data_IF_745541481085
#
_entry.id   IF_745541481085
#
_cell.length_a   1.000
_cell.length_b   1.000
_cell.length_c   1.000
_cell.angle_alpha   90.00
_cell.angle_beta   90.00
_cell.angle_gamma   90.00
#
_symmetry.space_group_name_H-M   'P 1'
#
loop_
_entity.id
_entity.type
_entity.pdbx_description
1 polymer ?
#
# COMPACT_ATOMS: atom_id res chain seq x y z
N UNK A 1 61.51 13.56 6.14
CA UNK A 1 62.49 13.28 4.75
C UNK A 1 60.78 12.83 4.08
N UNK A 2 59.93 13.44 3.49
CA UNK A 2 59.75 14.58 3.31
C UNK A 2 58.60 15.88 3.12
N UNK A 3 59.40 17.04 3.33
CA UNK A 3 58.37 18.53 3.31
C UNK A 3 57.53 18.59 2.37
N UNK A 4 56.04 19.04 2.46
CA UNK A 4 55.78 20.11 2.94
C UNK A 4 55.94 21.34 1.77
N UNK A 5 54.61 21.98 2.08
CA UNK A 5 54.58 23.66 1.09
C UNK A 5 54.40 23.93 0.53
N UNK A 6 53.32 24.54 -0.53
CA UNK A 6 52.74 26.24 -0.55
C UNK A 6 51.21 26.00 -0.54
N UNK A 7 50.52 26.86 -0.05
CA UNK A 7 50.64 28.19 0.00
C UNK A 7 49.78 29.13 -1.16
N UNK A 8 49.46 30.09 -1.44
CA UNK A 8 48.44 30.53 -1.20
C UNK A 8 47.76 32.16 -1.77
N UNK A 9 46.94 32.62 -1.89
CA UNK A 9 46.24 33.96 -2.47
C UNK A 9 45.37 33.61 -3.48
N UNK A 10 43.45 33.90 -3.15
CA UNK A 10 43.30 35.38 -3.75
C UNK A 10 42.62 35.84 -4.97
N UNK A 11 41.80 35.73 -5.54
CA UNK A 11 41.11 37.04 -5.26
C UNK A 11 39.29 36.99 -6.00
N UNK A 12 38.47 37.74 -5.43
CA UNK A 12 36.96 37.87 -5.67
C UNK A 12 36.77 37.85 -7.17
N UNK A 13 35.27 37.98 -7.13
CA UNK A 13 34.94 38.33 -8.57
C UNK A 13 33.79 37.86 -8.86
N UNK A 14 32.71 38.89 -8.88
CA UNK A 14 31.20 38.73 -8.94
C UNK A 14 30.46 38.56 -10.46
N UNK A 15 29.34 37.59 -10.60
CA UNK A 15 28.50 37.31 -11.53
C UNK A 15 27.15 37.15 -11.36
N UNK A 16 26.48 37.20 -11.48
CA UNK A 16 25.06 37.10 -11.36
C UNK A 16 24.30 37.50 -12.58
N UNK A 17 23.83 36.37 -12.78
CA UNK A 17 23.03 35.79 -14.49
C UNK A 17 21.65 35.69 -13.95
N UNK A 18 20.36 36.32 -13.62
CA UNK A 18 19.27 35.91 -13.66
C UNK A 18 18.51 35.67 -14.52
N UNK A 19 18.33 34.33 -15.28
CA UNK A 19 17.71 34.19 -16.06
C UNK A 19 16.05 33.84 -15.81
N UNK A 20 14.81 34.86 -16.07
CA UNK A 20 13.38 34.45 -16.43
C UNK A 20 12.88 34.15 -17.57
N UNK A 21 12.04 33.85 -17.58
CA UNK A 21 11.86 33.11 -18.72
C UNK A 21 10.97 33.67 -20.24
N UNK A 22 11.34 33.36 -21.31
CA UNK A 22 10.87 33.38 -22.64
C UNK A 22 9.18 33.00 -22.67
N UNK A 23 8.17 33.53 -22.59
CA UNK A 23 6.82 33.39 -22.93
C UNK A 23 6.88 32.97 -24.18
N UNK A 24 6.32 31.45 -24.12
CA UNK A 24 5.37 31.15 -25.84
C UNK A 24 3.91 31.02 -25.10
N UNK A 25 3.14 31.81 -26.42
CA UNK A 25 1.93 32.59 -27.18
C UNK A 25 1.11 31.11 -26.17
N UNK A 26 -0.03 31.76 -25.75
CA UNK A 26 -1.59 31.29 -25.61
C UNK A 26 -2.29 31.09 -27.19
N UNK A 27 -2.77 29.41 -27.45
CA UNK A 27 -3.28 29.64 -28.27
C UNK A 27 -4.75 29.01 -27.67
N UNK A 28 -5.93 29.98 -27.81
CA UNK A 28 -7.19 29.68 -27.34
C UNK A 28 -8.03 28.90 -28.74
N UNK A 29 -8.57 27.67 -28.67
CA UNK A 29 -9.44 27.69 -29.30
C UNK A 29 -10.93 26.73 -28.67
N UNK A 30 -11.80 28.16 -28.69
CA UNK A 30 -13.28 27.83 -28.69
C UNK A 30 -13.28 27.34 -30.35
N UNK A 31 -14.32 26.47 -30.30
CA UNK A 31 -15.28 26.41 -29.91
C UNK A 31 -16.08 24.63 -30.46
N UNK A 32 -16.95 24.58 -29.44
CA UNK A 32 -18.47 23.69 -30.27
C UNK A 32 -18.75 22.08 -29.71
N UNK A 33 -20.00 22.23 -29.42
CA UNK A 33 -20.88 20.99 -28.97
C UNK A 33 -21.15 19.79 -30.11
N UNK A 34 -21.09 18.46 -29.62
CA UNK A 34 -22.55 17.40 -29.68
C UNK A 34 -21.89 16.12 -29.74
N UNK A 35 -22.68 15.37 -28.97
CA UNK A 35 -22.89 14.13 -29.58
C UNK A 35 -22.34 12.89 -28.94
N UNK A 36 -23.39 12.21 -27.85
CA UNK A 36 -23.43 10.20 -27.98
C UNK A 36 -22.43 10.01 -27.11
N UNK A 37 -23.03 9.22 -26.23
CA UNK A 37 -22.57 8.12 -25.17
C UNK A 37 -22.25 7.18 -25.79
N UNK A 38 -21.34 6.36 -25.87
CA UNK A 38 -20.90 5.46 -26.83
C UNK A 38 -20.60 4.17 -26.09
N UNK A 39 -21.79 2.87 -25.98
CA UNK A 39 -21.59 1.74 -25.41
C UNK A 39 -20.77 1.20 -26.42
N UNK A 40 -19.74 1.02 -26.08
CA UNK A 40 -18.82 0.21 -27.37
C UNK A 40 -19.63 -1.13 -27.12
N UNK A 41 -19.68 -1.37 -28.49
CA UNK A 41 -20.22 -2.86 -29.65
C UNK A 41 -19.27 -3.97 -29.34
N UNK A 42 -19.57 -4.94 -29.44
CA UNK A 42 -18.52 -6.18 -29.79
C UNK A 42 -17.69 -6.17 -31.14
N UNK A 43 -18.84 -5.45 -32.25
CA UNK A 43 -18.04 -4.82 -33.33
C UNK A 43 -17.11 -3.76 -33.07
N UNK A 44 -16.71 -2.89 -32.17
CA UNK A 44 -15.92 -1.68 -32.36
C UNK A 44 -14.72 -2.64 -31.58
N UNK A 45 -14.97 -3.24 -30.39
CA UNK A 45 -13.38 -4.09 -30.06
C UNK A 45 -13.07 -4.70 -30.64
N UNK A 46 -14.08 -5.81 -31.68
CA UNK A 46 -13.26 -7.00 -32.66
C UNK A 46 -12.62 -5.91 -33.84
N UNK A 47 -13.26 -4.80 -34.44
CA UNK A 47 -12.10 -4.13 -34.92
C UNK A 47 -10.80 -3.49 -34.44
N UNK A 48 -10.88 -3.03 -33.92
CA UNK A 48 -9.62 -3.11 -32.94
C UNK A 48 -8.39 -4.04 -32.92
N UNK A 49 -8.77 -5.28 -32.75
CA UNK A 49 -8.42 -6.06 -32.98
C UNK A 49 -7.72 -6.86 -34.17
N UNK A 50 -8.71 -6.41 -35.26
CA UNK A 50 -8.30 -6.28 -36.38
C UNK A 50 -7.22 -4.89 -37.50
N UNK A 51 -6.92 -3.97 -36.62
CA UNK A 51 -6.51 -2.83 -37.08
C UNK A 51 -5.35 -2.51 -36.25
N UNK A 52 -4.71 -3.50 -35.08
CA UNK A 52 -3.53 -3.68 -34.59
C UNK A 52 -2.49 -3.97 -35.25
N UNK A 53 -1.46 -3.32 -35.59
CA UNK A 53 0.05 -3.36 -36.31
C UNK A 53 0.60 -4.05 -35.19
N UNK A 54 1.98 -4.72 -35.24
CA UNK A 54 2.35 -5.95 -34.69
C UNK A 54 3.22 -4.89 -33.08
N UNK A 55 2.74 -3.90 -32.41
CA UNK A 55 2.97 -3.25 -31.12
C UNK A 55 2.69 -3.60 -30.04
N UNK A 56 0.83 -4.41 -30.14
CA UNK A 56 0.24 -5.26 -29.14
C UNK A 56 1.11 -6.09 -28.98
N UNK A 57 1.62 -6.69 -27.45
CA UNK A 57 2.41 -7.85 -26.52
C UNK A 57 1.55 -8.32 -26.49
N UNK A 58 1.71 -9.85 -26.62
CA UNK A 58 1.35 -11.47 -26.93
C UNK A 58 0.19 -10.79 -25.86
N UNK A 59 0.88 -10.26 -24.75
CA UNK A 59 0.20 -10.50 -23.52
C UNK A 59 -1.22 -9.86 -23.71
N UNK A 60 -1.39 -8.49 -23.96
CA UNK A 60 -2.50 -7.60 -24.10
C UNK A 60 -3.47 -8.50 -25.00
N UNK A 61 -3.06 -9.08 -26.46
CA UNK A 61 -3.65 -9.47 -27.55
C UNK A 61 -4.68 -11.01 -26.07
N UNK A 62 -3.89 -11.62 -25.23
CA UNK A 62 -4.70 -12.73 -24.85
C UNK A 62 -5.29 -12.24 -23.87
N UNK A 63 -5.03 -11.09 -23.06
CA UNK A 63 -6.07 -9.91 -21.96
C UNK A 63 -7.70 -9.91 -22.85
N UNK A 64 -6.98 -9.38 -23.96
CA UNK A 64 -8.52 -8.63 -25.17
C UNK A 64 -8.98 -9.72 -25.05
N UNK A 65 -8.93 -10.76 -25.90
CA UNK A 65 -9.40 -12.66 -25.93
C UNK A 65 -10.05 -13.11 -25.28
N UNK A 66 -9.34 -13.32 -23.56
CA UNK A 66 -9.90 -13.48 -22.76
C UNK A 66 -11.03 -13.07 -21.76
N UNK A 67 -11.19 -11.55 -22.18
CA UNK A 67 -12.45 -10.31 -21.98
C UNK A 67 -13.01 -10.83 -22.80
N UNK A 68 -13.30 -11.05 -24.46
CA UNK A 68 -14.05 -11.51 -25.83
C UNK A 68 -14.78 -12.80 -25.16
N UNK A 69 -14.06 -13.53 -25.10
CA UNK A 69 -14.59 -15.16 -24.18
C UNK A 69 -15.45 -15.30 -22.86
N UNK A 70 -15.13 -14.34 -22.27
CA UNK A 70 -16.38 -13.83 -21.24
C UNK A 70 -17.28 -13.36 -21.59
N UNK A 71 -17.49 -12.29 -22.82
CA UNK A 71 -18.39 -11.65 -22.85
C UNK A 71 -19.47 -12.49 -23.79
N UNK A 72 -18.53 -13.80 -24.69
CA UNK A 72 -19.16 -14.72 -25.52
C UNK A 72 -20.09 -15.41 -24.61
N UNK A 73 -19.17 -16.37 -23.86
CA UNK A 73 -20.10 -16.78 -22.68
C UNK A 73 -21.52 -16.19 -22.03
N UNK A 74 -21.43 -15.15 -21.71
CA UNK A 74 -22.59 -14.41 -20.72
C UNK A 74 -23.56 -14.37 -22.19
N UNK A 75 -23.53 -14.21 -23.21
CA UNK A 75 -24.37 -13.58 -24.35
C UNK A 75 -24.91 -15.72 -24.66
N UNK A 76 -24.04 -16.26 -24.74
CA UNK A 76 -24.48 -17.76 -24.69
C UNK A 76 -25.58 -18.68 -24.28
N UNK A 77 -25.30 -17.83 -22.36
CA UNK A 77 -26.54 -18.86 -21.29
C UNK A 77 -27.29 -17.62 -21.19
N UNK A 78 -27.55 -16.47 -21.43
CA UNK A 78 -28.98 -15.83 -21.41
C UNK A 78 -30.29 -16.34 -22.36
N UNK A 79 -30.73 -17.63 -21.82
CA UNK A 79 -31.79 -18.27 -22.61
C UNK A 79 -33.26 -17.67 -21.17
N UNK A 80 -34.22 -17.14 -22.07
CA UNK A 80 -35.49 -16.58 -21.18
C UNK A 80 -36.41 -17.87 -20.37
N UNK A 81 -35.86 -17.59 -18.73
CA UNK A 81 -36.57 -19.00 -18.16
C UNK A 81 -38.35 -18.90 -18.50
N UNK A 82 -38.69 -20.04 -18.63
CA UNK A 82 -40.01 -19.89 -18.75
C UNK A 82 -41.26 -19.42 -17.61
N UNK A 83 -42.19 -18.96 -17.35
CA UNK A 83 -43.37 -18.97 -16.54
C UNK A 83 -43.68 -19.98 -15.53
N UNK A 84 -43.49 -20.75 -15.45
CA UNK A 84 -43.96 -22.24 -14.64
C UNK A 84 -42.69 -22.62 -13.98
N UNK A 85 -41.86 -21.88 -14.25
CA UNK A 85 -40.82 -22.29 -12.90
C UNK A 85 -40.36 -20.95 -11.52
N UNK A 86 -41.31 -19.69 -11.71
CA UNK A 86 -41.56 -19.01 -10.80
C UNK A 86 -42.45 -19.59 -9.78
N UNK A 87 -43.32 -20.61 -10.24
CA UNK A 87 -44.82 -20.68 -9.41
C UNK A 87 -44.17 -21.94 -8.44
N UNK A 88 -42.95 -22.65 -8.85
CA UNK A 88 -41.89 -23.48 -7.72
C UNK A 88 -41.36 -23.06 -6.85
N UNK A 89 -40.85 -21.49 -6.77
CA UNK A 89 -40.29 -20.59 -5.69
C UNK A 89 -40.91 -20.51 -5.27
N UNK A 90 -41.62 -20.08 -5.40
CA UNK A 90 -42.98 -19.36 -4.58
C UNK A 90 -43.31 -20.12 -3.42
N UNK A 91 -43.91 -21.66 -3.44
CA UNK A 91 -44.38 -22.25 -3.05
C UNK A 91 -42.84 -22.57 -1.85
N UNK A 92 -42.09 -23.28 -2.01
CA UNK A 92 -40.65 -22.89 -0.97
C UNK A 92 -40.51 -21.71 0.57
N UNK A 93 -41.01 -20.53 -0.46
CA UNK A 93 -40.69 -19.40 0.56
C UNK A 93 -41.72 -19.43 1.75
N UNK A 94 -42.84 -20.46 1.69
CA UNK A 94 -44.04 -19.53 2.78
C UNK A 94 -43.16 -20.86 3.75
N UNK A 95 -42.94 -21.56 3.71
CA UNK A 95 -42.63 -22.57 4.49
C UNK A 95 -41.57 -22.27 5.73
N UNK A 96 -40.48 -21.20 5.58
CA UNK A 96 -39.69 -20.97 6.68
C UNK A 96 -39.75 -19.10 7.25
N UNK A 97 -41.35 -19.09 7.91
CA UNK A 97 -41.19 -17.76 8.08
C UNK A 97 -40.68 -18.20 10.16
N UNK A 98 -39.88 -18.72 10.32
CA UNK A 98 -39.48 -19.03 11.89
C UNK A 98 -38.07 -17.89 12.19
N UNK A 99 -38.88 -17.00 13.50
CA UNK A 99 -37.77 -15.74 13.15
C UNK A 99 -35.90 -16.16 13.33
N UNK A 100 -35.60 -15.23 12.80
CA UNK A 100 -34.05 -14.29 13.00
C UNK A 100 -33.98 -13.21 12.41
N UNK A 101 -33.99 -11.96 13.17
CA UNK A 101 -33.36 -11.07 12.24
C UNK A 101 -31.90 -10.92 12.20
N UNK A 102 -31.33 -11.73 10.77
CA UNK A 102 -30.20 -11.02 9.86
C UNK A 102 -29.92 -10.20 9.64
N UNK A 103 -28.91 -9.23 10.00
CA UNK A 103 -28.50 -8.03 9.42
C UNK A 103 -28.40 -8.69 7.68
N UNK A 104 -28.91 -7.90 7.34
CA UNK A 104 -28.46 -7.11 5.64
C UNK A 104 -26.90 -6.74 5.39
N UNK A 105 -26.18 -7.50 5.26
CA UNK A 105 -24.69 -7.19 4.28
C UNK A 105 -24.81 -6.03 3.46
N UNK A 106 -24.67 -5.19 4.02
CA UNK A 106 -24.23 -3.78 2.91
C UNK A 106 -23.72 -4.36 2.19
N UNK A 107 -22.88 -4.98 1.92
CA UNK A 107 -22.27 -5.47 1.00
C UNK A 107 -22.95 -7.11 0.24
N UNK A 108 -23.64 -6.56 -0.77
CA UNK A 108 -24.81 -7.05 -1.42
C UNK A 108 -24.37 -8.87 -1.90
N UNK A 109 -25.16 -9.47 -1.96
CA UNK A 109 -25.48 -10.86 -2.76
C UNK A 109 -25.66 -10.37 -4.05
N UNK A 110 -24.91 -9.07 -4.40
CA UNK A 110 -24.93 -9.22 -5.96
C UNK A 110 -23.29 -9.22 -6.39
N UNK A 111 -23.06 -10.00 -7.31
CA UNK A 111 -22.01 -10.05 -7.93
C UNK A 111 -21.13 -8.86 -8.10
N UNK A 112 -21.78 -7.69 -8.28
CA UNK A 112 -21.69 -6.58 -8.65
C UNK A 112 -21.68 -5.72 -7.53
N UNK A 113 -20.81 -4.74 -7.16
CA UNK A 113 -20.54 -3.97 -6.06
C UNK A 113 -20.81 -2.06 -6.77
N UNK A 114 -22.20 -1.37 -6.75
CA UNK A 114 -22.37 -0.18 -7.01
C UNK A 114 -21.33 0.91 -6.88
N UNK A 115 -20.78 0.33 -6.02
CA UNK A 115 -19.38 2.36 -5.44
C UNK A 115 -18.64 1.96 -6.13
N UNK A 116 -18.46 0.35 -6.52
CA UNK A 116 -17.36 0.54 -7.20
C UNK A 116 -17.23 0.46 -8.55
N UNK A 117 -18.23 0.35 -9.45
CA UNK A 117 -18.88 0.96 -10.57
C UNK A 117 -18.85 2.10 -10.67
N UNK A 118 -19.11 2.98 -10.07
CA UNK A 118 -19.61 4.40 -9.52
C UNK A 118 -17.80 4.97 -9.51
N UNK A 119 -16.86 4.45 -8.53
CA UNK A 119 -15.49 4.83 -8.79
C UNK A 119 -14.96 4.67 -10.69
N UNK A 120 -15.34 3.33 -10.54
CA UNK A 120 -14.72 3.06 -12.20
C UNK A 120 -15.03 3.86 -13.42
N UNK A 121 -16.66 4.17 -12.97
CA UNK A 121 -16.78 5.16 -14.12
C UNK A 121 -16.36 6.50 -14.29
N UNK A 122 -16.47 6.87 -13.21
CA UNK A 122 -15.55 8.51 -13.02
C UNK A 122 -14.37 8.38 -12.55
N UNK A 123 -13.35 7.98 -13.15
CA UNK A 123 -12.28 7.52 -12.37
C UNK A 123 -11.68 9.32 -12.42
N UNK A 124 -11.94 10.38 -13.19
CA UNK A 124 -11.12 11.70 -12.78
C UNK A 124 -11.41 12.27 -12.05
N UNK A 125 -12.37 12.35 -11.70
CA UNK A 125 -13.43 12.77 -10.30
C UNK A 125 -12.82 12.24 -9.10
N UNK A 126 -12.68 10.58 -8.86
CA UNK A 126 -12.25 10.13 -8.03
C UNK A 126 -10.97 10.01 -8.37
N UNK A 127 -10.09 10.85 -8.91
CA UNK A 127 -8.42 10.95 -9.22
C UNK A 127 -8.28 12.27 -8.30
N UNK A 128 -9.26 13.51 -8.72
CA UNK A 128 -8.67 15.02 -8.48
C UNK A 128 -9.04 14.90 -6.49
N UNK A 129 -10.58 13.87 -6.33
CA UNK A 129 -10.65 13.73 -4.82
C UNK A 129 -9.55 13.36 -4.13
N UNK A 130 -9.13 12.53 -4.67
CA UNK A 130 -8.02 11.51 -3.99
C UNK A 130 -6.91 12.59 -3.43
N UNK A 131 -6.11 13.49 -4.70
CA UNK A 131 -5.63 14.13 -4.85
C UNK A 131 -5.44 15.00 -3.69
N UNK A 132 -6.99 15.52 -4.10
CA UNK A 132 -6.95 16.56 -2.82
C UNK A 132 -7.02 16.38 -1.38
N UNK A 133 -7.10 14.95 -1.04
CA UNK A 133 -6.63 14.43 0.61
C UNK A 133 -5.56 14.16 0.33
N UNK A 134 -4.50 14.02 0.02
CA UNK A 134 -3.26 14.08 0.31
C UNK A 134 -2.57 15.65 0.17
N UNK A 135 -3.05 16.60 -0.87
CA UNK A 135 -2.77 17.84 -0.09
C UNK A 135 -3.41 18.86 0.78
N UNK A 136 -4.53 18.28 0.86
CA UNK A 136 -4.72 18.79 2.62
C UNK A 136 -4.47 18.12 3.90
N UNK A 137 -3.87 16.70 3.69
CA UNK A 137 -2.75 16.06 4.59
C UNK A 137 -2.00 17.05 4.88
N UNK A 138 -1.12 17.51 3.63
CA UNK A 138 -0.12 17.71 3.29
C UNK A 138 0.32 19.23 4.03
N UNK A 139 -0.95 20.11 3.91
CA UNK A 139 -1.38 21.24 4.29
C UNK A 139 -1.48 21.25 5.84
N UNK A 140 -2.17 20.52 6.45
CA UNK A 140 -2.29 20.00 7.93
C UNK A 140 -1.28 20.05 8.47
N UNK A 141 -0.31 18.86 8.09
CA UNK A 141 1.09 18.06 8.47
C UNK A 141 2.15 19.14 9.06
N UNK A 142 2.03 20.67 8.10
CA UNK A 142 3.31 21.33 8.00
C UNK A 142 3.33 21.97 9.37
N UNK A 143 4.41 22.00 10.27
CA UNK A 143 4.73 22.09 11.52
C UNK A 143 4.23 20.84 12.44
N UNK A 144 3.30 20.10 12.52
CA UNK A 144 2.72 19.44 13.48
C UNK A 144 3.03 17.77 13.11
N UNK A 145 4.11 17.62 12.11
CA UNK A 145 5.30 16.40 11.61
C UNK A 145 4.79 15.47 12.71
N UNK A 146 5.30 14.41 12.84
CA UNK A 146 5.80 13.79 13.83
C UNK A 146 7.03 13.69 14.14
N UNK A 147 7.44 13.61 15.31
CA UNK A 147 8.98 13.74 15.84
C UNK A 147 9.26 12.66 16.97
N UNK A 148 10.23 12.15 17.27
CA UNK A 148 10.82 12.27 18.68
C UNK A 148 10.11 12.86 19.64
N UNK A 149 9.87 14.14 19.43
CA UNK A 149 9.14 15.16 20.86
C UNK A 149 7.84 14.72 20.99
N UNK A 150 7.42 13.96 20.08
CA UNK A 150 6.38 13.38 20.13
C UNK A 150 5.72 12.06 20.95
N UNK A 151 7.01 11.63 21.05
CA UNK A 151 7.23 9.93 21.46
C UNK A 151 6.91 10.09 23.35
N UNK A 152 6.16 9.31 24.08
CA UNK A 152 5.94 9.57 25.00
C UNK A 152 6.93 9.54 26.00
N UNK A 153 6.92 10.51 27.16
CA UNK A 153 7.85 10.97 28.21
C UNK A 153 7.60 10.10 29.57
N UNK A 154 8.18 8.50 29.38
CA UNK A 154 8.35 7.84 30.37
C UNK A 154 8.71 8.24 31.85
N UNK A 155 9.73 9.11 32.01
CA UNK A 155 10.39 10.15 33.26
C UNK A 155 9.71 10.58 34.19
N UNK A 156 8.57 10.68 34.04
CA UNK A 156 7.40 11.05 35.71
C UNK A 156 7.36 9.99 36.11
N UNK A 157 6.92 8.48 35.39
CA UNK A 157 6.50 7.49 36.07
C UNK A 157 7.34 6.68 37.19
N UNK A 158 8.96 6.99 36.60
CA UNK A 158 10.40 6.42 37.67
C UNK A 158 10.04 6.90 39.35
N UNK A 159 9.58 8.10 39.12
CA UNK A 159 9.95 9.09 40.42
C UNK A 159 8.48 8.85 41.29
N UNK A 160 7.55 8.56 40.91
CA UNK A 160 6.17 8.74 41.64
C UNK A 160 6.21 7.47 42.73
N UNK A 161 7.13 6.10 42.26
CA UNK A 161 7.02 4.87 43.28
C UNK A 161 8.28 5.26 43.92
N UNK A 162 9.11 6.50 43.95
CA UNK A 162 10.24 6.16 45.06
C UNK A 162 9.86 7.07 46.42
N UNK A 163 8.66 8.17 46.51
CA UNK A 163 8.85 9.13 47.24
C UNK A 163 7.54 8.87 48.24
N UNK A 164 7.06 7.68 48.69
CA UNK A 164 5.68 7.82 49.24
C UNK A 164 6.54 6.69 50.60
N UNK A 165 6.88 7.57 51.83
CA UNK A 165 6.88 7.51 53.45
C UNK A 165 6.32 6.96 54.22
N UNK A 166 5.01 6.54 53.76
CA UNK A 166 3.86 6.02 54.43
C UNK A 166 2.93 4.57 53.74
N UNK A 167 3.53 3.43 54.44
CA UNK A 167 2.66 2.37 54.29
C UNK A 167 0.91 2.13 53.98
N UNK A 168 0.52 3.09 53.18
CA UNK A 168 -0.94 2.75 53.04
C UNK A 168 -1.53 2.99 51.62
N UNK A 169 -1.08 1.40 51.17
CA UNK A 169 -1.96 0.86 50.22
C UNK A 169 -3.40 1.37 49.93
N UNK A 170 -3.33 2.62 49.25
CA UNK A 170 -4.86 2.81 48.66
C UNK A 170 -5.15 1.48 46.85
N UNK A 171 -5.58 0.71 47.65
CA UNK A 171 -6.17 -0.04 46.56
C UNK A 171 -7.60 0.57 45.94
N UNK A 172 -7.01 1.55 44.83
CA UNK A 172 -8.23 1.81 43.36
C UNK A 172 -7.65 1.34 42.67
N UNK A 173 -8.53 1.22 41.55
CA UNK A 173 -7.66 0.07 40.28
C UNK A 173 -7.65 1.41 39.46
N UNK A 174 -6.61 2.67 39.92
CA UNK A 174 -6.07 3.29 38.49
C UNK A 174 -5.13 2.35 37.68
N UNK A 175 -4.64 1.27 37.96
CA UNK A 175 -4.44 0.53 37.12
C UNK A 175 -4.16 0.80 35.58
N UNK A 176 -5.55 0.56 35.42
CA UNK A 176 -6.04 0.65 33.90
C UNK A 176 -6.00 2.56 33.53
N UNK A 177 -5.97 3.41 33.52
CA UNK A 177 -5.99 4.70 33.46
C UNK A 177 -4.29 5.22 33.49
N UNK A 178 -3.75 4.40 34.52
CA UNK A 178 -1.85 4.54 34.44
C UNK A 178 -1.39 4.17 33.76
N UNK A 179 -1.69 2.79 33.22
CA UNK A 179 -1.41 2.29 32.02
C UNK A 179 -1.60 2.56 30.89
N UNK A 180 -2.47 3.65 30.56
CA UNK A 180 -3.28 4.08 29.01
C UNK A 180 -2.09 5.59 29.10
N UNK A 181 -1.94 6.28 29.88
CA UNK A 181 -0.77 7.67 30.34
C UNK A 181 0.12 7.28 29.60
N UNK A 182 1.18 6.05 29.77
CA UNK A 182 2.67 5.23 30.04
C UNK A 182 3.15 5.12 28.30
N UNK A 183 2.00 5.21 27.77
CA UNK A 183 2.09 4.83 25.82
C UNK A 183 1.04 6.21 24.90
N UNK A 184 0.66 7.18 25.30
CA UNK A 184 0.35 7.75 24.75
C UNK A 184 1.33 9.25 24.50
N UNK A 185 1.07 9.46 22.97
CA UNK A 185 2.22 10.58 22.85
C UNK A 185 2.27 11.84 23.65
N UNK A 186 3.36 12.47 23.77
CA UNK A 186 3.95 13.79 24.49
C UNK A 186 3.03 15.16 23.97
N UNK A 187 3.01 15.18 22.72
CA UNK A 187 2.42 15.86 21.50
C UNK A 187 1.37 15.39 20.61
N UNK A 188 0.59 16.46 20.34
CA UNK A 188 -0.36 15.79 19.12
C UNK A 188 0.48 16.61 17.89
N UNK A 189 0.21 15.66 16.66
CA UNK A 189 1.00 15.39 15.65
C UNK A 189 -0.23 14.61 14.75
N UNK A 190 0.04 15.50 13.26
CA UNK A 190 -0.46 15.27 11.92
C UNK A 190 0.19 14.43 11.22
N UNK A 191 -1.03 13.35 10.49
CA UNK A 191 -0.14 12.84 9.36
C UNK A 191 0.86 13.18 8.61
N UNK A 192 1.44 12.80 8.04
CA UNK A 192 2.57 13.11 7.19
C UNK A 192 2.05 12.64 5.29
N UNK A 193 2.38 13.32 4.40
CA UNK A 193 2.12 12.43 3.46
C UNK A 193 2.74 11.29 2.76
N UNK A 194 1.87 9.98 2.26
CA UNK A 194 1.90 9.32 2.29
C UNK A 194 3.46 8.79 0.91
N UNK A 195 4.02 7.73 1.20
CA UNK A 195 4.59 7.28 -0.50
C UNK A 195 4.27 7.45 -1.96
N UNK A 196 2.81 6.26 -1.33
CA UNK A 196 2.11 6.05 -2.14
C UNK A 196 0.31 6.10 -1.12
N UNK A 197 -0.53 6.33 -1.84
CA UNK A 197 -1.64 6.00 -1.73
C UNK A 197 -3.10 5.86 -2.56
N UNK A 198 -3.85 5.19 -2.62
CA UNK A 198 -4.63 4.30 -3.50
C UNK A 198 -6.05 3.37 -3.40
N UNK A 199 -6.76 4.05 -4.21
CA UNK A 199 -8.37 3.07 -3.81
C UNK A 199 -7.99 1.60 -4.93
N UNK A 200 -8.48 0.67 -4.47
CA UNK A 200 -7.89 -0.93 -5.61
C UNK A 200 -9.65 -1.38 -5.70
N UNK A 201 -9.09 -1.87 -6.69
CA UNK A 201 -10.52 -2.92 -6.77
C UNK A 201 -9.86 -4.15 -7.15
N UNK A 202 -10.53 -5.53 -6.47
CA UNK A 202 -9.72 -6.86 -6.35
C UNK A 202 -11.24 -8.03 -6.57
N UNK A 203 -10.96 -8.70 -7.30
CA UNK A 203 -11.87 -9.62 -7.32
C UNK A 203 -11.27 -10.74 -6.18
N UNK A 204 -12.28 -11.25 -5.53
CA UNK A 204 -11.90 -11.84 -4.54
C UNK A 204 -13.13 -13.07 -4.05
N UNK A 205 -12.12 -14.46 -4.10
CA UNK A 205 -13.04 -15.58 -4.12
C UNK A 205 -13.62 -15.79 -2.15
N UNK A 206 -15.22 -16.05 -2.52
CA UNK A 206 -15.57 -16.23 -1.20
C UNK A 206 -15.49 -17.48 -0.80
N UNK A 207 -15.89 -18.14 0.55
CA UNK A 207 -16.20 -18.86 1.04
C UNK A 207 -16.47 -20.23 0.51
N UNK A 208 -17.39 -20.32 -0.44
CA UNK A 208 -17.90 -21.28 -1.22
C UNK A 208 -16.85 -20.41 -3.28
N UNK A 209 -15.93 -21.84 -3.00
CA UNK A 209 -14.73 -20.79 -4.08
C UNK A 209 -15.68 -20.68 -5.49
N UNK A 210 -17.27 -21.02 -5.54
CA UNK A 210 -17.66 -20.70 -6.90
C UNK A 210 -18.18 -19.47 -7.24
N UNK A 211 -18.17 -18.75 -5.66
CA UNK A 211 -18.60 -17.01 -5.43
C UNK A 211 -17.15 -16.18 -5.58
N UNK A 212 -17.23 -15.26 -6.73
CA UNK A 212 -16.19 -14.21 -6.66
C UNK A 212 -17.26 -12.64 -6.43
N UNK A 213 -16.74 -11.82 -5.54
CA UNK A 213 -17.21 -10.72 -5.62
C UNK A 213 -16.49 -9.45 -5.86
N UNK A 214 -16.44 -8.31 -5.82
CA UNK A 214 -15.67 -6.96 -6.18
C UNK A 214 -15.53 -6.68 -4.74
N UNK A 215 -14.56 -6.13 -4.57
CA UNK A 215 -13.98 -5.75 -2.97
C UNK A 215 -13.04 -4.67 -3.51
N UNK A 216 -13.50 -3.53 -2.88
CA UNK A 216 -12.39 -2.19 -2.49
C UNK A 216 -11.79 -2.36 -1.50
N UNK A 217 -10.18 -1.98 -1.90
CA UNK A 217 -9.40 -1.77 -1.11
C UNK A 217 -8.69 0.03 -1.22
N UNK A 218 -8.39 -0.07 0.24
CA UNK A 218 -7.57 1.44 -0.03
C UNK A 218 -5.85 1.00 0.68
N UNK A 219 -5.38 1.22 -0.26
CA UNK A 219 -3.38 0.93 -0.21
C UNK A 219 -2.52 2.19 0.55
N UNK A 220 -1.83 1.92 1.67
CA UNK A 220 -0.87 3.14 1.67
C UNK A 220 0.12 2.85 1.95
N UNK A 221 1.22 3.08 1.48
CA UNK A 221 2.78 2.66 2.35
C UNK A 221 3.64 4.38 2.40
N UNK A 222 4.35 4.55 3.29
CA UNK A 222 5.25 4.94 3.61
C UNK A 222 4.51 5.95 4.51
N UNK A 223 5.21 7.56 4.50
CA UNK A 223 4.97 8.42 5.69
C UNK A 223 6.22 8.62 6.79
N UNK A 224 5.76 9.16 7.74
CA UNK A 224 6.84 10.07 8.68
C UNK A 224 8.23 10.37 8.23
N UNK A 225 8.18 10.84 7.20
CA UNK A 225 9.90 10.87 6.42
C UNK A 225 10.43 11.89 7.48
N UNK A 226 10.42 12.71 8.29
CA UNK A 226 11.00 13.59 9.14
C UNK A 226 11.41 13.32 10.35
N UNK A 227 10.16 12.25 10.88
CA UNK A 227 10.61 11.13 12.03
C UNK A 227 12.08 9.87 11.49
N UNK A 228 11.59 9.42 10.54
CA UNK A 228 13.09 8.70 9.39
C UNK A 228 14.04 9.12 9.85
N UNK A 229 14.10 10.61 9.35
CA UNK A 229 15.66 11.14 8.96
C UNK A 229 16.03 11.48 10.11
N UNK A 230 15.47 11.70 11.26
CA UNK A 230 15.76 12.25 12.42
C UNK A 230 16.70 10.45 13.08
N UNK A 231 15.68 9.63 12.77
CA UNK A 231 15.98 8.45 13.03
C UNK A 231 17.39 7.89 12.99
N UNK A 232 17.65 8.16 11.11
CA UNK A 232 18.77 8.18 10.65
C UNK A 232 19.81 8.97 11.43
N UNK A 233 19.52 9.83 11.68
CA UNK A 233 20.69 11.02 11.97
C UNK A 233 21.00 10.27 13.49
N UNK A 234 20.17 10.04 14.64
CA UNK A 234 20.37 9.73 15.88
C UNK A 234 20.73 8.47 16.12
N UNK A 235 20.65 7.63 14.73
CA UNK A 235 21.37 6.14 14.62
C UNK A 235 22.88 6.30 14.12
N UNK A 236 23.44 7.44 13.41
CA UNK A 236 24.64 7.95 12.67
C UNK A 236 25.33 8.51 14.05
N UNK A 237 24.69 8.92 14.50
CA UNK A 237 25.62 9.50 15.65
C UNK A 237 25.92 8.52 17.16
N UNK A 238 25.43 7.94 17.59
CA UNK A 238 25.15 6.75 18.47
C UNK A 238 25.94 5.15 17.77
N UNK A 239 26.59 5.47 16.24
CA UNK A 239 26.76 4.27 15.75
C UNK A 239 28.22 3.95 16.99
N UNK A 240 28.89 4.79 16.98
CA UNK A 240 30.15 4.84 17.79
C UNK A 240 30.18 3.94 19.20
N UNK A 241 28.92 3.91 19.88
CA UNK A 241 28.49 3.54 21.28
C UNK A 241 27.58 2.94 21.36
N UNK A 242 26.88 2.22 20.64
CA UNK A 242 25.38 1.64 20.65
C UNK A 242 26.03 0.28 19.00
N UNK A 243 25.64 -0.85 19.95
CA UNK A 243 25.12 -1.51 19.33
C UNK A 243 23.93 -2.23 18.30
N UNK A 244 24.51 -2.58 17.07
CA UNK A 244 22.84 -2.98 16.26
C UNK A 244 21.78 -3.74 17.04
N UNK A 245 21.87 -4.31 18.31
CA UNK A 245 21.36 -5.14 18.84
C UNK A 245 20.30 -3.93 19.89
N UNK A 246 21.06 -2.95 20.59
CA UNK A 246 20.56 -1.92 21.07
C UNK A 246 19.73 -0.92 20.35
N UNK A 247 19.99 -1.32 19.24
CA UNK A 247 19.19 -0.37 18.17
C UNK A 247 17.96 -0.81 18.09
N UNK A 248 17.83 -1.93 17.76
CA UNK A 248 16.80 -2.73 17.59
C UNK A 248 15.99 -2.76 19.12
N UNK A 249 16.62 -3.15 19.68
CA UNK A 249 15.78 -3.36 21.40
C UNK A 249 15.26 -1.72 21.59
N UNK A 250 15.83 -0.15 20.86
CA UNK A 250 15.59 0.66 21.47
C UNK A 250 14.06 1.57 21.66
N UNK A 251 13.63 2.45 22.21
CA UNK A 251 12.20 2.98 22.01
C UNK A 251 12.40 3.78 21.18
N UNK A 252 12.89 4.40 20.64
CA UNK A 252 13.09 4.86 18.87
C UNK A 252 12.54 4.32 17.56
N UNK A 253 13.25 3.23 18.42
CA UNK A 253 13.02 1.73 16.83
C UNK A 253 11.59 1.49 17.12
N UNK A 254 10.86 1.09 17.75
CA UNK A 254 9.34 0.22 18.57
C UNK A 254 9.01 2.05 18.35
N UNK A 255 8.88 3.05 18.53
CA UNK A 255 8.14 4.33 18.16
C UNK A 255 7.86 4.59 16.85
N UNK A 256 9.17 4.52 16.51
CA UNK A 256 9.47 4.86 14.65
C UNK A 256 8.00 3.71 14.22
N UNK A 257 8.74 2.82 14.20
CA UNK A 257 7.21 1.51 14.00
C UNK A 257 5.84 1.80 14.11
N UNK A 258 5.84 2.07 15.25
CA UNK A 258 3.79 2.33 15.75
C UNK A 258 3.94 3.64 15.13
N UNK A 259 4.54 4.57 15.18
CA UNK A 259 3.82 5.87 14.48
C UNK A 259 4.17 5.88 12.89
N UNK A 260 4.38 4.73 12.16
CA UNK A 260 4.28 4.96 10.50
C UNK A 260 3.38 4.01 10.58
N UNK A 261 2.96 2.74 11.49
CA UNK A 261 1.34 1.93 11.47
C UNK A 261 0.29 3.06 11.42
N UNK A 262 0.77 3.88 12.64
CA UNK A 262 -0.57 5.01 12.65
C UNK A 262 -0.74 6.33 11.97
N UNK A 263 0.09 6.32 10.83
CA UNK A 263 0.27 7.47 10.36
C UNK A 263 -0.75 6.38 9.34
N UNK A 264 -0.43 5.69 8.28
CA UNK A 264 -1.14 4.76 7.46
C UNK A 264 -2.50 4.58 7.96
N UNK A 265 -2.78 4.47 8.78
CA UNK A 265 -4.26 4.30 9.45
C UNK A 265 -5.29 5.54 9.30
N UNK A 266 -4.65 6.50 9.85
CA UNK A 266 -4.93 8.37 9.72
C UNK A 266 -4.99 8.41 8.39
N UNK A 267 -4.66 8.33 7.27
CA UNK A 267 -4.06 8.50 5.88
C UNK A 267 -5.26 7.75 5.59
N UNK A 268 -5.63 6.48 5.74
CA UNK A 268 -6.92 5.65 5.02
C UNK A 268 -8.27 6.05 5.77
N UNK A 269 -8.13 6.40 6.99
CA UNK A 269 -9.62 6.78 7.77
C UNK A 269 -10.11 8.23 6.66
N UNK A 270 -8.97 9.22 6.54
CA UNK A 270 -9.23 10.35 5.93
C UNK A 270 -9.91 9.72 4.46
N UNK A 271 -9.10 8.93 3.61
CA UNK A 271 -9.76 8.45 2.45
C UNK A 271 -11.31 7.94 2.38
N UNK A 272 -11.18 7.17 3.27
CA UNK A 272 -12.43 6.12 3.77
C UNK A 272 -13.82 7.50 4.28
N UNK A 273 -12.93 8.53 4.89
CA UNK A 273 -13.99 9.53 5.00
C UNK A 273 -14.16 10.28 4.00
N UNK A 274 -13.21 10.66 2.93
CA UNK A 274 -13.68 11.78 2.12
C UNK A 274 -14.47 10.63 0.59
N UNK A 275 -14.68 9.43 0.65
CA UNK A 275 -15.16 8.70 -0.25
C UNK A 275 -16.67 8.16 0.57
N UNK A 276 -16.84 8.61 1.47
CA UNK A 276 -17.97 7.62 2.16
C UNK A 276 -17.87 6.28 2.33
N UNK A 277 -16.68 5.70 2.59
CA UNK A 277 -16.53 4.08 2.31
C UNK A 277 -16.42 3.85 4.00
N UNK A 278 -17.56 2.50 4.45
CA UNK A 278 -17.77 2.31 5.15
C UNK A 278 -16.71 0.90 5.73
N UNK A 279 -15.84 1.55 6.71
CA UNK A 279 -14.60 1.09 7.53
C UNK A 279 -14.85 0.82 8.79
N UNK A 280 -13.64 -0.09 9.22
CA UNK A 280 -13.74 -0.47 10.93
C UNK A 280 -13.27 0.40 11.54
N UNK A 281 -13.18 1.28 12.17
CA UNK A 281 -12.86 2.26 13.12
C UNK A 281 -12.43 1.48 15.20
N UNK A 282 -11.18 2.04 14.82
CA UNK A 282 -10.36 1.79 16.14
C UNK A 282 -10.07 2.73 16.99
N UNK A 283 -9.95 2.91 18.26
CA UNK A 283 -9.30 4.07 19.50
C UNK A 283 -8.43 3.87 19.30
N UNK A 284 -7.52 4.80 19.06
CA UNK A 284 -5.97 4.98 18.88
C UNK A 284 -5.26 4.84 20.36
N UNK A 285 -5.11 4.12 21.01
CA UNK A 285 -4.23 3.83 22.47
C UNK A 285 -3.03 4.79 22.81
N UNK A 286 -2.19 4.92 21.72
CA UNK A 286 -1.27 5.41 21.89
C UNK A 286 -1.43 7.36 21.83
N UNK A 287 -2.54 7.84 21.41
CA UNK A 287 -2.83 9.30 20.76
C UNK A 287 -3.13 10.21 21.70
N UNK A 288 -1.98 11.27 21.75
CA UNK A 288 -2.19 12.69 22.89
C UNK A 288 -4.16 12.96 23.60
N UNK A 289 -4.71 12.95 22.32
CA UNK A 289 -5.94 12.60 22.28
C UNK A 289 -6.50 11.72 21.94
N UNK A 290 -7.51 11.16 22.50
CA UNK A 290 -8.55 10.06 22.25
C UNK A 290 -9.18 10.31 20.99
N UNK A 291 -8.22 9.50 19.51
CA UNK A 291 -8.92 9.62 18.24
C UNK A 291 -9.12 8.43 17.63
N UNK A 292 -9.92 8.45 16.63
CA UNK A 292 -10.33 6.62 16.41
C UNK A 292 -8.85 6.81 14.90
N UNK A 293 -8.09 5.85 14.62
CA UNK A 293 -8.00 5.40 13.41
C UNK A 293 -8.65 4.56 12.86
N UNK A 294 -8.22 4.19 11.33
CA UNK A 294 -8.62 2.76 10.56
C UNK A 294 -7.86 1.45 11.10
N UNK A 295 -8.95 0.66 11.09
CA UNK A 295 -8.55 -0.93 11.23
C UNK A 295 -7.54 -1.66 10.07
N UNK A 296 -6.64 -1.68 10.47
CA UNK A 296 -5.76 -2.16 9.00
C UNK A 296 -5.87 -3.72 8.73
N UNK A 297 -5.94 -3.69 7.97
CA UNK A 297 -6.58 -5.92 7.85
C UNK A 297 -5.26 -6.61 7.49
N UNK A 298 -4.32 -5.56 6.68
CA UNK A 298 -3.08 -6.41 6.64
C UNK A 298 -2.00 -5.45 6.50
N UNK A 299 -0.88 -5.82 6.97
CA UNK A 299 0.31 -4.89 7.05
C UNK A 299 1.16 -5.48 6.41
N UNK A 300 2.64 -4.90 5.52
CA UNK A 300 3.89 -5.69 5.34
C UNK A 300 4.91 -4.77 5.38
N UNK A 301 5.64 -4.99 6.31
CA UNK A 301 6.87 -3.70 6.04
C UNK A 301 7.96 -3.91 5.55
N UNK A 302 8.38 -2.75 4.59
CA UNK A 302 9.32 -2.82 3.68
C UNK A 302 10.43 -2.81 4.22
N UNK A 303 10.65 -2.18 5.29
CA UNK A 303 11.98 -2.10 6.09
C UNK A 303 12.04 -2.54 7.35
N UNK A 304 12.53 -3.41 7.95
CA UNK A 304 12.30 -4.14 9.01
C UNK A 304 13.92 -4.63 9.94
N UNK A 305 13.97 -4.86 10.74
CA UNK A 305 15.04 -5.32 11.79
C UNK A 305 14.75 -6.60 12.67
N UNK A 306 15.05 -8.17 12.15
CA UNK A 306 14.44 -8.57 12.62
C UNK A 306 15.55 -9.23 13.77
N UNK A 307 15.21 -10.01 14.69
CA UNK A 307 16.17 -10.59 15.89
C UNK A 307 16.27 -11.73 15.02
N UNK A 308 17.22 -12.61 15.34
CA UNK A 308 17.33 -14.27 14.72
C UNK A 308 17.21 -14.98 16.17
N UNK A 309 16.65 -16.11 15.86
CA UNK A 309 16.08 -16.79 17.50
C UNK A 309 17.21 -17.50 18.01
N UNK A 310 18.08 -17.83 17.22
CA UNK A 310 19.23 -18.74 17.45
C UNK A 310 20.40 -18.16 17.84
N UNK A 311 20.50 -17.12 16.74
CA UNK A 311 22.29 -16.70 16.51
C UNK A 311 22.31 -15.27 17.55
N UNK A 312 21.39 -14.49 17.97
CA UNK A 312 20.97 -13.09 18.81
C UNK A 312 21.42 -12.23 17.64
N UNK A 313 21.58 -12.53 16.45
CA UNK A 313 22.01 -11.24 15.81
C UNK A 313 20.75 -10.48 14.76
N UNK A 314 21.27 -9.87 14.98
CA UNK A 314 19.85 -8.78 13.82
C UNK A 314 19.87 -9.25 12.04
N UNK A 315 19.45 -9.15 11.92
CA UNK A 315 19.10 -9.15 10.01
C UNK A 315 18.21 -8.02 9.53
N UNK A 316 18.93 -7.35 8.68
CA UNK A 316 18.22 -6.42 8.13
C UNK A 316 17.09 -6.54 6.78
N UNK A 317 16.07 -6.62 6.65
CA UNK A 317 14.96 -6.97 5.65
C UNK A 317 14.82 -5.67 4.76
N UNK A 318 15.09 -5.69 3.70
CA UNK A 318 14.77 -4.16 2.89
C UNK A 318 14.60 -4.90 1.69
N UNK A 319 12.77 -4.35 1.46
CA UNK A 319 12.48 -4.44 0.28
C UNK A 319 11.73 -6.00 0.69
N UNK A 320 12.30 -6.75 1.14
CA UNK A 320 11.63 -8.35 1.74
C UNK A 320 10.89 -7.97 2.91
N UNK A 321 10.14 -9.19 3.46
CA UNK A 321 9.78 -9.57 4.49
C UNK A 321 9.80 -11.03 4.71
N UNK A 322 9.69 -11.45 6.18
CA UNK A 322 10.02 -12.80 6.64
C UNK A 322 8.61 -13.59 6.70
N UNK A 323 8.44 -13.91 5.55
CA UNK A 323 7.00 -14.80 5.27
C UNK A 323 6.38 -15.58 6.65
N UNK A 324 7.65 -16.08 7.67
CA UNK A 324 7.25 -16.31 8.97
C UNK A 324 6.21 -15.37 10.11
N UNK A 325 6.96 -14.05 9.80
CA UNK A 325 6.33 -13.01 10.97
C UNK A 325 4.74 -12.55 10.16
N UNK A 326 4.68 -12.42 9.30
CA UNK A 326 3.49 -12.46 8.82
C UNK A 326 2.38 -12.49 8.71
N UNK A 327 1.34 -11.79 9.14
CA UNK A 327 0.27 -12.27 9.72
C UNK A 327 -1.00 -11.40 8.83
N UNK A 328 -2.18 -12.05 8.51
CA UNK A 328 -3.69 -11.30 7.23
C UNK A 328 -3.06 -10.96 5.79
N UNK A 329 -1.69 -11.56 5.69
CA UNK A 329 -1.28 -11.28 4.12
C UNK A 329 0.43 -11.10 4.06
N UNK A 330 0.77 -10.97 2.90
CA UNK A 330 1.62 -10.06 2.58
C UNK A 330 1.03 -9.26 1.48
N UNK A 331 1.19 -8.04 1.25
CA UNK A 331 1.13 -6.44 0.18
C UNK A 331 2.34 -6.50 -0.43
N UNK A 332 2.57 -6.84 -1.84
CA UNK A 332 3.38 -6.50 -2.66
C UNK A 332 2.96 -5.53 -3.79
N UNK A 333 3.69 -4.52 -3.32
CA UNK A 333 3.43 -3.28 -4.61
C UNK A 333 4.09 -3.39 -5.69
N UNK A 334 2.99 -2.85 -7.24
CA UNK A 334 3.52 -3.36 -7.93
C UNK A 334 4.10 -2.15 -8.30
N UNK A 335 4.59 -1.56 -10.34
CA UNK A 335 4.10 -0.23 -10.70
C UNK A 335 2.87 0.17 -9.99
N UNK A 336 2.87 1.52 -10.32
CA UNK A 336 1.45 1.86 -9.49
C UNK A 336 0.20 1.84 -10.50
N UNK A 337 0.85 1.76 -12.10
CA UNK A 337 -0.19 1.17 -12.93
C UNK A 337 -0.78 -0.43 -12.83
N UNK A 338 -0.14 -1.07 -12.31
CA UNK A 338 -0.24 -2.20 -12.54
C UNK A 338 -1.13 -2.88 -11.11
N UNK A 339 -0.55 -1.89 -10.72
CA UNK A 339 -1.28 -2.00 -9.36
C UNK A 339 -0.25 -2.72 -7.87
N UNK A 340 -1.29 -3.84 -6.77
CA UNK A 340 -0.81 -4.47 -5.77
C UNK A 340 -1.03 -5.90 -5.76
N UNK A 341 -0.37 -6.36 -5.13
CA UNK A 341 -0.61 -7.67 -5.50
C UNK A 341 -0.95 -8.14 -3.74
N UNK A 342 -1.56 -8.96 -3.38
CA UNK A 342 -2.39 -9.41 -1.86
C UNK A 342 -2.15 -10.77 -1.71
N UNK A 343 -1.34 -10.75 -1.17
CA UNK A 343 -0.95 -12.26 -1.01
C UNK A 343 -1.50 -13.19 0.64
N UNK A 344 -2.23 -14.02 -0.09
CA UNK A 344 -3.36 -14.04 1.14
C UNK A 344 -2.88 -15.73 1.85
N UNK A 345 -1.55 -16.15 1.48
CA UNK A 345 -1.32 -17.63 2.31
C UNK A 345 -2.92 -18.58 2.03
N UNK A 346 -2.79 -19.38 3.06
CA UNK A 346 -3.42 -20.47 3.11
C UNK A 346 -5.04 -20.14 4.23
N UNK A 347 -5.99 -20.31 3.84
CA UNK A 347 -7.20 -19.73 4.69
C UNK A 347 -7.15 -20.68 5.97
N UNK A 348 -7.03 -20.43 7.19
CA UNK A 348 -7.17 -21.42 8.45
C UNK A 348 -8.68 -22.21 8.53
N UNK A 349 -8.89 -22.99 8.07
CA UNK A 349 -10.03 -24.02 8.09
C UNK A 349 -11.14 -23.71 9.20
N UNK A 350 -10.88 -23.03 10.31
CA UNK A 350 -11.60 -22.86 11.56
C UNK A 350 -12.07 -21.65 11.75
N UNK A 351 -12.33 -20.39 10.90
CA UNK A 351 -12.32 -18.67 11.08
C UNK A 351 -13.11 -18.55 9.96
N UNK A 352 -14.51 -18.23 10.29
CA UNK A 352 -15.44 -17.86 9.09
C UNK A 352 -15.25 -16.34 9.52
N UNK A 353 -14.82 -16.06 10.27
CA UNK A 353 -13.79 -14.29 9.96
C UNK A 353 -12.46 -14.31 9.51
N UNK A 354 -11.78 -14.99 8.93
CA UNK A 354 -10.01 -14.75 8.59
C UNK A 354 -10.15 -14.99 6.81
N UNK A 355 -10.47 -13.97 6.11
CA UNK A 355 -10.27 -13.97 4.81
C UNK A 355 -8.95 -14.23 4.29
N UNK A 356 -7.88 -13.73 5.20
CA UNK A 356 -7.01 -14.39 4.84
C UNK A 356 -5.92 -15.00 6.19
N UNK A 357 -4.90 -15.96 5.02
CA UNK A 357 -4.15 -17.00 6.03
C UNK A 357 -2.79 -16.11 7.14
N UNK A 358 -2.58 -17.53 7.81
CA UNK A 358 -1.90 -16.62 8.99
C UNK A 358 -0.38 -17.27 9.36
N UNK A 359 -0.09 -17.92 8.36
CA UNK A 359 1.16 -19.22 8.13
C UNK A 359 1.79 -18.41 6.52
N UNK A 360 2.24 -18.15 6.32
CA UNK A 360 3.39 -18.18 5.28
C UNK A 360 4.76 -18.48 5.14
N UNK A 361 5.18 -19.16 4.18
CA UNK A 361 6.39 -20.69 4.25
C UNK A 361 6.31 -21.04 4.99
N UNK A 362 7.70 -21.62 4.85
CA UNK A 362 8.29 -23.11 5.63
C UNK A 362 9.74 -22.38 6.36
N UNK A 363 9.81 -22.15 7.76
CA UNK A 363 11.42 -21.63 8.26
C UNK A 363 12.23 -22.55 7.67
N UNK A 364 12.29 -23.69 7.19
CA UNK A 364 13.29 -24.42 6.55
C UNK A 364 13.65 -24.41 5.10
N UNK A 365 12.90 -23.48 4.01
CA UNK A 365 12.36 -23.00 3.06
C UNK A 365 13.10 -21.45 2.60
N UNK A 366 11.99 -20.94 3.12
CA UNK A 366 12.32 -19.31 2.31
C UNK A 366 11.60 -18.87 3.41
N UNK A 367 12.35 -18.01 4.04
CA UNK A 367 12.00 -16.89 4.98
C UNK A 367 11.84 -15.53 4.21
N UNK A 368 13.19 -15.01 3.15
CA UNK A 368 12.37 -14.08 2.66
C UNK A 368 11.57 -13.67 1.83
N UNK A 369 10.51 -12.76 1.49
CA UNK A 369 9.70 -12.55 0.41
C UNK A 369 10.05 -11.31 -0.62
N UNK A 370 10.03 -10.51 -1.28
CA UNK A 370 10.19 -9.82 -1.77
C UNK A 370 9.12 -8.89 -1.97
N UNK A 371 9.08 -7.70 -1.74
CA UNK A 371 7.09 -6.80 -1.26
C UNK A 371 7.24 -5.89 -2.43
N UNK A 372 7.83 -5.31 -3.83
CA UNK A 372 7.87 -4.16 -4.07
C UNK A 372 8.65 -4.94 -5.25
N UNK A 373 7.87 -3.97 -6.71
CA UNK A 373 9.51 -3.86 -7.61
C UNK A 373 9.84 -2.91 -7.66
N UNK A 374 11.28 -2.70 -7.94
CA UNK A 374 12.39 -1.93 -7.94
C UNK A 374 12.39 -1.19 -8.39
N UNK A 375 12.02 0.44 -8.89
CA UNK A 375 12.69 1.00 -9.18
C UNK A 375 14.45 1.63 -9.90
N UNK A 376 14.14 1.37 -11.01
CA UNK A 376 15.75 1.59 -11.50
C UNK A 376 15.61 2.99 -12.26
N UNK A 377 17.11 3.63 -11.83
CA UNK A 377 17.70 4.57 -12.85
C UNK A 377 17.64 4.59 -14.05
N UNK A 378 17.01 5.44 -14.78
CA UNK A 378 17.25 5.53 -16.24
C UNK A 378 18.80 5.11 -17.15
N UNK A 379 19.62 5.56 -16.34
CA UNK A 379 20.88 5.24 -16.73
C UNK A 379 21.67 4.67 -15.76
N UNK A 380 21.57 3.74 -15.03
CA UNK A 380 21.36 2.55 -14.72
C UNK A 380 21.97 1.37 -15.53
N UNK A 381 23.21 1.44 -15.90
CA UNK A 381 23.72 -0.21 -16.92
C UNK A 381 23.59 -0.99 -15.43
N UNK A 382 22.54 -1.94 -15.39
CA UNK A 382 22.53 -3.19 -14.46
C UNK A 382 23.58 -4.29 -15.37
N UNK A 383 24.34 -4.28 -15.52
CA UNK A 383 25.09 -5.53 -15.65
C UNK A 383 25.28 -6.22 -14.44
N UNK A 384 24.96 -7.75 -14.43
CA UNK A 384 24.96 -8.64 -13.49
C UNK A 384 26.84 -8.97 -13.12
N UNK A 385 27.58 -8.38 -14.15
CA UNK A 385 28.79 -8.47 -14.15
C UNK A 385 30.08 -8.21 -12.63
N UNK A 386 29.09 -7.29 -12.12
CA UNK A 386 29.50 -6.54 -10.65
C UNK A 386 29.80 -6.70 -9.21
N UNK A 387 29.36 -7.93 -9.15
CA UNK A 387 29.53 -8.80 -7.87
C UNK A 387 30.40 -9.94 -8.27
N UNK A 388 31.28 -10.20 -7.31
CA UNK A 388 31.93 -11.24 -7.56
C UNK A 388 31.32 -12.01 -6.50
N UNK A 389 31.34 -13.37 -7.00
CA UNK A 389 30.95 -14.86 -6.23
C UNK A 389 29.59 -14.27 -6.58
N UNK A 390 28.37 -13.65 -7.25
CA UNK A 390 27.27 -14.00 -7.91
C UNK A 390 27.53 -15.11 -9.02
N UNK A 391 27.59 -16.36 -8.66
CA UNK A 391 26.91 -16.94 -9.87
C UNK A 391 26.19 -16.61 -10.76
N UNK A 392 26.18 -16.17 -12.00
CA UNK A 392 25.50 -15.59 -12.91
C UNK A 392 24.06 -15.85 -12.81
N UNK A 393 23.37 -14.77 -12.60
CA UNK A 393 22.26 -15.04 -12.85
C UNK A 393 21.93 -14.46 -14.74
N UNK A 394 21.75 -15.55 -15.18
CA UNK A 394 21.84 -15.23 -16.52
C UNK A 394 21.05 -15.16 -17.56
N UNK A 395 19.57 -14.24 -16.58
CA UNK A 395 18.78 -13.65 -17.39
C UNK A 395 18.99 -11.77 -17.56
N UNK A 396 18.64 -11.21 -18.44
CA UNK A 396 18.82 -9.69 -18.19
C UNK A 396 17.38 -9.23 -17.55
N UNK A 397 17.56 -8.47 -16.50
CA UNK A 397 16.57 -7.87 -15.60
C UNK A 397 15.40 -7.70 -16.72
N UNK A 398 14.38 -8.18 -16.37
CA UNK A 398 12.93 -7.91 -17.46
C UNK A 398 12.84 -6.40 -16.80
N UNK A 399 12.92 -5.47 -17.44
CA UNK A 399 12.40 -4.22 -17.00
C UNK A 399 11.04 -3.99 -17.89
N UNK A 400 10.24 -3.14 -17.19
CA UNK A 400 8.94 -2.60 -17.79
C UNK A 400 9.82 -1.17 -18.16
N UNK A 401 9.31 -0.64 -19.15
CA UNK A 401 8.99 1.19 -19.46
C UNK A 401 7.50 1.19 -19.16
N UNK A 402 6.90 1.95 -18.30
CA UNK A 402 5.82 1.47 -17.78
C UNK A 402 5.26 2.47 -18.09
N UNK A 403 4.54 3.89 -19.42
CA UNK A 403 4.10 5.26 -18.86
C UNK A 403 2.83 5.36 -18.04
N UNK A 404 3.25 6.21 -16.65
CA UNK A 404 1.63 5.99 -16.12
C UNK A 404 0.71 6.04 -16.77
N UNK A 405 -0.37 5.04 -16.21
CA UNK A 405 -2.04 4.94 -16.66
C UNK A 405 -2.69 6.63 -15.99
N UNK A 406 -3.69 6.57 -16.67
CA UNK A 406 -4.45 7.81 -16.25
C UNK A 406 -5.17 7.67 -15.40
N UNK A 407 -5.37 6.46 -14.18
CA UNK A 407 -5.59 6.43 -12.44
C UNK A 407 -4.43 6.49 -12.06
N UNK A 408 -3.01 7.18 -12.23
CA UNK A 408 -2.20 7.50 -11.61
C UNK A 408 -1.99 8.71 -11.73
N UNK A 409 -1.43 9.54 -9.87
CA UNK A 409 -1.24 11.21 -10.36
C UNK A 409 0.20 11.11 -9.52
N UNK A 410 0.86 11.49 -10.03
CA UNK A 410 2.71 11.66 -9.42
C UNK A 410 2.68 12.96 -8.51
N UNK A 411 3.19 13.33 -7.46
CA UNK A 411 3.30 14.35 -6.70
C UNK A 411 4.71 14.68 -5.83
N UNK A 412 5.25 15.97 -5.73
CA UNK A 412 6.14 16.65 -5.42
C UNK A 412 6.23 15.95 -3.43
N UNK A 413 7.24 16.15 -2.27
CA UNK A 413 7.40 16.94 -1.36
C UNK A 413 6.65 17.61 -0.74
N UNK A 414 6.16 18.81 -1.61
CA UNK A 414 5.06 19.70 -1.17
C UNK A 414 3.49 19.57 -1.45
N UNK A 415 3.66 17.98 -2.17
CA UNK A 415 1.93 18.35 -2.80
C UNK A 415 1.21 18.78 -3.96
N UNK A 416 2.41 19.20 -4.95
CA UNK A 416 2.28 19.86 -6.16
C UNK A 416 2.53 18.67 -7.19
N UNK A 417 1.21 18.57 -8.14
CA UNK A 417 1.66 17.36 -9.14
C UNK A 417 2.75 17.55 -10.16
N UNK A 418 3.35 16.54 -10.51
CA UNK A 418 4.84 16.36 -11.13
C UNK A 418 4.20 15.90 -12.65
N UNK A 419 4.82 16.14 -13.65
CA UNK A 419 4.95 15.61 -14.88
C UNK A 419 5.06 14.39 -14.70
N UNK A 420 5.12 13.33 -16.13
CA UNK A 420 5.16 11.83 -15.79
C UNK A 420 6.79 12.18 -16.02
N UNK A 421 7.05 10.98 -15.08
CA UNK A 421 8.91 10.66 -14.35
C UNK A 421 9.05 9.49 -15.55
N UNK A 422 9.80 9.46 -16.47
CA UNK A 422 10.54 8.12 -16.80
C UNK A 422 11.19 7.11 -15.91
N UNK A 423 10.68 6.80 -15.22
CA UNK A 423 10.97 5.22 -14.25
C UNK A 423 10.66 3.96 -15.23
N UNK A 424 11.76 3.04 -15.02
CA UNK A 424 12.02 1.79 -15.13
C UNK A 424 11.55 0.62 -13.69
N UNK A 425 11.06 0.19 -13.94
CA UNK A 425 10.54 -0.93 -13.04
C UNK A 425 11.07 -2.03 -13.23
N UNK A 426 11.40 -2.64 -12.42
CA UNK A 426 12.07 -4.09 -12.22
C UNK A 426 10.34 -5.10 -12.29
N UNK A 427 10.57 -6.08 -13.41
CA UNK A 427 9.33 -6.53 -13.35
C UNK A 427 9.32 -7.85 -12.59
N UNK A 428 7.94 -8.44 -12.03
CA UNK A 428 7.95 -9.71 -12.02
C UNK A 428 7.76 -10.37 -12.78
N UNK A 429 8.50 -11.20 -13.21
CA UNK A 429 8.32 -12.35 -13.77
C UNK A 429 7.80 -13.69 -13.84
N UNK A 430 7.50 -14.15 -14.76
CA UNK A 430 6.72 -15.90 -14.37
C UNK A 430 7.68 -16.77 -13.70
N UNK A 431 8.93 -16.39 -13.71
CA UNK A 431 9.89 -17.31 -13.53
C UNK A 431 9.94 -17.12 -11.60
N UNK A 432 9.82 -15.40 -11.23
CA UNK A 432 9.44 -15.21 -9.89
C UNK A 432 8.53 -15.78 -9.69
N UNK A 433 7.25 -16.04 -10.79
CA UNK A 433 5.82 -16.24 -9.88
C UNK A 433 6.12 -18.03 -9.87
N UNK A 434 6.92 -18.53 -10.53
CA UNK A 434 7.10 -19.68 -10.56
C UNK A 434 7.66 -20.35 -9.45
N UNK A 435 8.70 -20.39 -8.79
CA UNK A 435 9.57 -20.31 -8.45
C UNK A 435 8.58 -19.69 -6.35
N UNK A 436 7.93 -18.87 -6.55
CA UNK A 436 7.09 -18.78 -5.74
C UNK A 436 6.10 -20.37 -5.44
N UNK A 437 5.55 -20.32 -6.24
CA UNK A 437 4.49 -21.67 -6.67
C UNK A 437 5.18 -22.93 -6.10
N UNK A 438 6.51 -23.18 -6.43
CA UNK A 438 7.52 -24.35 -6.10
C UNK A 438 8.14 -24.52 -5.07
N UNK A 439 8.30 -23.25 -4.28
CA UNK A 439 9.17 -23.44 -3.12
C UNK A 439 8.52 -23.06 -2.39
N UNK A 440 7.50 -22.32 -1.85
CA UNK A 440 6.93 -21.50 -0.76
C UNK A 440 5.31 -21.91 -0.78
N UNK A 441 4.59 -22.75 -1.86
CA UNK A 441 3.50 -22.73 -1.73
C UNK A 441 2.38 -21.94 -2.33
N UNK A 442 2.88 -21.38 -3.02
CA UNK A 442 1.83 -20.39 -3.26
C UNK A 442 0.97 -20.64 -4.49
N UNK A 443 -0.23 -21.03 -4.40
CA UNK A 443 -0.79 -21.81 -5.47
C UNK A 443 -1.72 -19.98 -6.48
N UNK A 444 -1.26 -19.89 -7.37
CA UNK A 444 -1.73 -18.69 -7.76
C UNK A 444 -3.22 -18.36 -8.11
N UNK A 445 -3.85 -19.52 -8.40
CA UNK A 445 -5.24 -19.81 -8.14
C UNK A 445 -6.33 -19.37 -6.97
N UNK A 446 -5.29 -19.83 -5.82
CA UNK A 446 -6.06 -19.40 -4.10
C UNK A 446 -5.01 -18.37 -3.35
N UNK A 447 -3.92 -18.14 -3.66
CA UNK A 447 -3.26 -17.71 -3.04
C UNK A 447 -3.18 -15.74 -3.13
N UNK A 448 -3.23 -15.62 -4.04
CA UNK A 448 -2.66 -14.06 -4.74
C UNK A 448 -4.17 -13.54 -5.42
N UNK A 449 -4.45 -12.12 -5.31
CA UNK A 449 -5.39 -11.22 -5.32
C UNK A 449 -4.94 -10.09 -5.97
N UNK A 450 -4.63 -10.07 -7.33
CA UNK A 450 -4.47 -8.60 -7.87
C UNK A 450 -5.21 -7.40 -7.56
N UNK A 451 -4.91 -6.43 -6.81
CA UNK A 451 -5.42 -5.30 -6.85
C UNK A 451 -5.69 -4.58 -8.24
N UNK A 452 -6.54 -3.78 -8.87
CA UNK A 452 -5.96 -3.59 -10.09
C UNK A 452 -6.56 -1.79 -9.58
N UNK A 453 -5.76 -0.59 -10.00
CA UNK A 453 -5.77 0.62 -9.47
C UNK A 453 -6.89 1.35 -9.77
N UNK A 454 -7.95 1.92 -9.36
CA UNK A 454 -9.01 2.70 -9.63
C UNK A 454 -8.16 4.07 -9.77
N UNK A 455 -7.85 5.17 -8.62
CA UNK A 455 -6.81 5.80 -8.81
C UNK A 455 -5.71 5.77 -7.22
N UNK A 456 -4.93 6.38 -7.62
CA UNK A 456 -3.40 6.20 -7.08
C UNK A 456 -2.46 7.18 -6.72
N UNK A 457 -2.06 8.16 -5.86
CA UNK A 457 -1.39 9.23 -5.57
C UNK A 457 0.09 8.70 -5.40
N UNK A 458 1.22 9.21 -5.87
CA UNK A 458 2.45 8.72 -5.29
C UNK A 458 3.31 9.74 -5.39
N UNK A 459 4.22 10.33 -4.28
CA UNK A 459 5.27 10.92 -4.33
C UNK A 459 6.63 10.45 -5.01
N UNK A 460 7.02 11.29 -5.48
CA UNK A 460 8.40 11.35 -6.24
C UNK A 460 9.38 11.83 -5.43
#
# INVERSE_FOLDING_TARGET
DKLATQTSGEEEGDGLAIHTPVNKEVETFESDSTSTAGMFSYDHLKNILAESTPTVTVFEYDRLKNLLEVIRSEKATSRPVSSHEKVRQMHHTISESGGSVRGESIFGSSTENPVILNLLQHKQEVKMKLLKVVQDIYRESLGKECTFDCMPDNSEVISEDTDCPSGQLSHQPLAGVYMSRKSADSKPWSPEIPEMVGLFHGYVRGFNKDCRYHKLFIVTSGGCSLLSDTYFNLSVDARKNMTVREVYDSEETWYLRRANQRNNAMVIKRVAEEFQLPIPLLPDPFSYEPVEIAGTTTETLHYDLLREPNDNGISFMSKCVDTSGCKNGIVCNMHPSEGVWLFRGPVKTNSAMSYYGGAFGSSEKQTSFPISTCRVRPNYNWTCKSVPGAEVCQGSPCFINSKDDSSVVRIDSSGNVVSQVNAKYTYVDETYTRMLMEESMWTRDNGIVELLPIAVVVQE
#
